data_IF_419562457898
#
_entry.id   IF_419562457898
#
_cell.length_a   1.000
_cell.length_b   1.000
_cell.length_c   1.000
_cell.angle_alpha   90.00
_cell.angle_beta   90.00
_cell.angle_gamma   90.00
#
_symmetry.space_group_name_H-M   'P 1'
#
loop_
_entity.id
_entity.type
_entity.pdbx_description
1 polymer ?
#
# COMPACT_ATOMS: atom_id res chain seq x y z
N UNK A 1 -16.75 10.43 8.98
CA UNK A 1 -17.34 10.16 10.15
C UNK A 1 -17.56 8.74 10.89
N UNK A 2 -17.43 7.79 10.20
CA UNK A 2 -17.64 6.92 10.73
C UNK A 2 -15.99 5.96 10.56
N UNK A 3 -14.89 6.41 10.32
CA UNK A 3 -13.38 6.14 10.53
C UNK A 3 -12.73 6.78 11.71
N UNK A 4 -13.60 7.85 12.49
CA UNK A 4 -13.26 8.27 13.53
C UNK A 4 -13.65 7.97 14.85
N UNK A 5 -15.05 7.52 14.36
CA UNK A 5 -15.71 6.56 15.38
C UNK A 5 -14.71 4.95 16.08
N UNK A 6 -13.94 4.60 14.60
CA UNK A 6 -13.42 2.97 14.50
C UNK A 6 -12.23 3.84 15.40
N UNK A 7 -11.64 4.52 15.06
CA UNK A 7 -9.90 4.79 15.83
C UNK A 7 -10.59 5.12 17.49
N UNK A 8 -11.44 5.80 17.48
CA UNK A 8 -11.68 5.84 18.95
C UNK A 8 -12.12 4.43 19.75
N UNK A 9 -12.28 3.44 19.36
CA UNK A 9 -12.78 2.26 19.34
C UNK A 9 -11.11 1.70 19.60
N UNK A 10 -10.28 1.80 18.87
CA UNK A 10 -8.80 1.58 19.60
C UNK A 10 -8.57 0.24 19.38
N UNK A 11 -9.43 -0.70 18.28
CA UNK A 11 -9.31 -2.07 17.79
C UNK A 11 -9.14 -2.35 16.27
N UNK A 12 -8.39 -1.70 15.57
CA UNK A 12 -8.34 -1.26 14.40
C UNK A 12 -7.54 -1.69 13.75
N UNK A 13 -7.09 -1.81 12.31
CA UNK A 13 -5.72 -1.85 11.68
C UNK A 13 -6.38 -1.32 9.92
N UNK A 14 -5.93 -0.19 9.80
CA UNK A 14 -6.28 0.31 8.61
C UNK A 14 -5.85 0.16 7.34
N UNK A 15 -4.67 -0.59 7.08
CA UNK A 15 -3.48 -0.69 6.24
C UNK A 15 -2.59 -2.00 6.21
N UNK A 16 -3.66 -3.02 5.22
CA UNK A 16 -2.91 -4.07 5.21
C UNK A 16 -3.12 -4.80 3.93
N UNK A 17 -2.40 -5.37 3.18
CA UNK A 17 -2.00 -6.02 2.20
C UNK A 17 -2.05 -7.76 2.09
N UNK A 18 -2.57 -8.20 0.86
CA UNK A 18 -2.96 -9.42 0.91
C UNK A 18 -2.34 -10.21 -0.21
N UNK A 19 -2.10 -11.16 -1.02
CA UNK A 19 -2.22 -11.70 -2.01
C UNK A 19 -2.85 -11.30 -3.10
N UNK A 20 -3.50 -10.42 -2.86
CA UNK A 20 -3.84 -10.20 -4.17
C UNK A 20 -3.21 -8.35 -4.57
N UNK A 21 -2.51 -8.32 -3.85
CA UNK A 21 -1.23 -7.14 -4.49
C UNK A 21 0.19 -8.25 -3.95
N UNK A 22 0.47 -7.53 -2.90
CA UNK A 22 2.41 -8.08 -2.78
C UNK A 22 2.32 -8.94 -1.01
N UNK A 23 1.12 -8.70 -0.58
CA UNK A 23 1.34 -9.78 0.60
C UNK A 23 1.07 -11.17 0.77
N UNK A 24 2.01 -11.53 1.75
CA UNK A 24 2.25 -13.35 1.99
C UNK A 24 1.04 -14.44 2.04
N UNK A 25 0.08 -13.39 2.51
CA UNK A 25 -1.52 -13.97 3.36
C UNK A 25 -2.70 -13.64 1.79
N UNK A 26 -3.44 -14.43 2.32
CA UNK A 26 -4.64 -14.51 1.50
C UNK A 26 -5.74 -13.26 2.24
N UNK A 27 -6.57 -13.02 1.34
CA UNK A 27 -7.27 -11.89 2.27
C UNK A 27 -7.85 -12.86 3.53
N UNK A 28 -8.43 -13.89 3.43
CA UNK A 28 -8.86 -14.66 4.36
C UNK A 28 -7.92 -15.23 5.44
N UNK A 29 -6.86 -15.31 5.27
CA UNK A 29 -5.27 -15.45 6.02
C UNK A 29 -5.68 -14.16 7.31
N UNK A 30 -5.53 -12.88 6.49
CA UNK A 30 -5.73 -11.80 7.11
C UNK A 30 -6.18 -11.21 7.85
N UNK A 31 -7.72 -11.62 7.81
CA UNK A 31 -9.10 -11.42 8.42
C UNK A 31 -8.68 -12.47 9.21
N UNK A 32 -8.60 -13.10 9.39
CA UNK A 32 -8.24 -14.45 10.43
C UNK A 32 -7.19 -13.76 11.69
N UNK A 33 -6.34 -13.61 10.85
CA UNK A 33 -4.97 -13.21 11.74
C UNK A 33 -5.30 -11.75 12.81
N UNK A 34 -5.91 -10.79 11.95
CA UNK A 34 -6.18 -9.82 12.57
C UNK A 34 -7.44 -10.38 13.78
N UNK A 35 -8.37 -10.88 13.60
CA UNK A 35 -9.60 -11.47 14.76
C UNK A 35 -8.81 -12.05 16.10
N UNK A 36 -7.99 -13.06 15.00
CA UNK A 36 -6.84 -13.69 16.47
C UNK A 36 -6.09 -12.28 17.70
N UNK A 37 -5.69 -11.21 17.05
CA UNK A 37 -5.06 -10.44 17.37
C UNK A 37 -6.27 -9.58 18.26
N UNK A 38 -7.61 -9.78 18.27
CA UNK A 38 -8.85 -9.05 19.14
C UNK A 38 -8.93 -7.77 18.14
N UNK A 39 -8.56 -7.42 16.48
CA UNK A 39 -9.05 -6.38 16.07
C UNK A 39 -10.85 -6.44 15.74
N UNK A 40 -11.48 -5.24 16.08
CA UNK A 40 -12.76 -5.86 15.43
C UNK A 40 -13.22 -4.70 13.96
N UNK A 41 -12.31 -3.98 13.26
CA UNK A 41 -12.31 -3.23 12.28
C UNK A 41 -10.96 -3.47 11.57
N UNK A 42 -10.69 -3.89 10.33
CA UNK A 42 -9.41 -3.50 9.32
C UNK A 42 -9.63 -3.27 7.88
N UNK A 43 -8.92 -2.57 7.63
CA UNK A 43 -8.94 -2.11 6.18
C UNK A 43 -8.40 -3.06 5.31
N UNK A 44 -8.59 -3.81 3.88
CA UNK A 44 -8.14 -4.08 2.99
C UNK A 44 -7.81 -3.34 2.36
N UNK A 45 -6.38 -3.13 2.05
CA UNK A 45 -5.65 -1.60 0.71
C UNK A 45 -4.82 -2.15 0.22
N UNK A 46 -5.00 -3.56 -0.44
CA UNK A 46 -4.06 -3.83 -1.47
C UNK A 46 -3.80 -2.68 -2.78
N UNK A 47 -2.62 -2.79 -2.95
CA UNK A 47 -1.98 -2.07 -4.00
C UNK A 47 -2.41 -2.09 -5.54
N UNK A 48 -3.09 -0.79 -5.92
CA UNK A 48 -4.23 -1.00 -7.32
C UNK A 48 -5.14 -2.01 -7.71
N UNK A 49 -5.31 -2.56 -6.36
CA UNK A 49 -6.24 -3.56 -6.85
C UNK A 49 -7.64 -3.83 -5.65
N UNK A 50 -8.46 -4.03 -6.22
CA UNK A 50 -9.48 -4.35 -4.77
C UNK A 50 -10.02 -6.04 -4.88
N UNK A 51 -9.54 -6.81 -5.27
CA UNK A 51 -9.60 -8.34 -5.81
C UNK A 51 -9.86 -9.08 -4.36
N UNK A 52 -9.08 -8.49 -3.42
CA UNK A 52 -8.92 -9.14 -2.33
C UNK A 52 -10.22 -8.71 -1.13
N UNK A 53 -11.03 -7.98 -1.84
CA UNK A 53 -12.14 -7.29 -0.67
C UNK A 53 -13.23 -8.13 -0.92
N UNK A 54 -13.91 -8.46 -1.31
CA UNK A 54 -14.46 -10.01 -1.72
C UNK A 54 -14.58 -11.06 -0.91
N UNK A 55 -13.18 -11.23 -0.71
CA UNK A 55 -12.75 -12.85 -0.14
C UNK A 55 -12.46 -12.39 1.59
N UNK A 56 -12.19 -11.42 1.83
CA UNK A 56 -12.24 -10.57 2.94
C UNK A 56 -13.57 -10.28 3.76
N UNK A 57 -14.95 -9.94 3.17
CA UNK A 57 -15.49 -9.59 3.51
C UNK A 57 -16.69 -10.70 3.83
N UNK A 58 -16.38 -11.54 2.78
CA UNK A 58 -17.21 -13.16 3.20
C UNK A 58 -16.90 -13.69 4.33
N UNK A 59 -15.50 -13.88 4.35
CA UNK A 59 -14.34 -14.31 5.81
C UNK A 59 -14.62 -13.55 6.82
N UNK A 60 -14.94 -12.24 7.20
CA UNK A 60 -15.34 -11.34 7.95
C UNK A 60 -16.80 -11.51 8.55
N UNK A 61 -17.79 -11.82 7.66
CA UNK A 61 -19.03 -12.29 7.79
C UNK A 61 -19.18 -13.04 9.01
N UNK A 62 -18.32 -14.40 8.93
CA UNK A 62 -18.67 -15.60 9.19
C UNK A 62 -17.76 -15.47 10.79
N UNK A 63 -16.89 -14.59 10.93
CA UNK A 63 -15.89 -14.42 12.29
C UNK A 63 -16.26 -13.39 13.30
N UNK A 64 -16.86 -12.02 12.57
CA UNK A 64 -17.88 -11.21 13.21
C UNK A 64 -16.70 -9.68 13.62
N UNK A 65 -15.82 -9.65 12.09
CA UNK A 65 -14.92 -8.66 12.46
C UNK A 65 -15.93 -7.23 11.22
N UNK A 66 -14.84 -6.23 11.06
CA UNK A 66 -15.54 -5.56 10.42
C UNK A 66 -14.83 -5.07 8.93
N UNK A 67 -14.75 -5.22 7.73
CA UNK A 67 -14.27 -4.98 6.82
C UNK A 67 -14.57 -3.48 6.35
N UNK A 68 -13.56 -2.51 5.98
CA UNK A 68 -13.74 -1.86 5.11
C UNK A 68 -12.64 -1.92 3.91
N UNK A 69 -13.88 -1.86 2.96
CA UNK A 69 -13.28 -2.14 1.41
C UNK A 69 -12.52 -0.76 1.07
N UNK A 70 -11.07 -1.19 0.88
CA UNK A 70 -10.11 -0.44 0.49
C UNK A 70 -9.12 -0.46 -0.53
N UNK A 71 -8.40 0.86 -0.92
CA UNK A 71 -7.01 0.48 -1.59
C UNK A 71 -5.97 1.26 -1.30
N UNK A 72 -4.44 0.68 -1.69
CA UNK A 72 -3.58 1.73 -1.51
C UNK A 72 -3.43 2.23 -2.76
N UNK A 73 -3.88 3.32 -3.89
CA UNK A 73 -3.63 3.80 -4.82
C UNK A 73 -2.07 4.61 -5.03
N UNK A 74 -1.08 3.71 -5.70
CA UNK A 74 -0.30 4.17 -6.28
C UNK A 74 -0.39 6.00 -7.25
N UNK A 75 0.89 6.83 -6.72
CA UNK A 75 0.89 7.90 -7.41
C UNK A 75 2.00 8.66 -7.33
N UNK A 76 2.47 9.16 -8.39
CA UNK A 76 3.80 9.90 -8.38
C UNK A 76 3.73 11.87 -8.17
N UNK A 77 4.93 12.19 -7.63
CA UNK A 77 5.03 13.51 -7.46
C UNK A 77 6.07 13.91 -7.19
N UNK A 78 6.92 15.26 -8.14
CA UNK A 78 7.47 15.59 -7.65
C UNK A 78 8.77 14.01 -8.20
N UNK A 79 8.76 13.32 -8.66
CA UNK A 79 10.10 12.44 -8.62
C UNK A 79 9.56 11.41 -7.96
N UNK A 80 8.74 11.39 -6.89
CA UNK A 80 9.06 10.69 -5.86
C UNK A 80 7.53 9.64 -5.78
N UNK A 81 7.59 8.36 -5.27
CA UNK A 81 6.55 7.47 -4.91
C UNK A 81 5.95 8.58 -3.83
N UNK A 82 4.29 8.82 -4.19
CA UNK A 82 3.05 8.93 -3.29
C UNK A 82 1.99 7.75 -3.12
N UNK A 83 1.57 7.45 -1.78
CA UNK A 83 0.91 6.13 -2.00
C UNK A 83 -0.38 6.50 -1.50
N UNK A 84 -1.46 6.68 -1.96
CA UNK A 84 -3.34 7.70 -1.17
C UNK A 84 -4.02 6.09 -0.84
N UNK A 85 -3.97 6.00 0.64
CA UNK A 85 -5.23 5.24 1.10
C UNK A 85 -6.63 5.90 0.37
N UNK A 86 -7.08 4.72 -0.31
CA UNK A 86 -8.24 4.89 -0.03
C UNK A 86 -9.45 3.85 0.81
N UNK A 87 -10.60 4.61 1.35
CA UNK A 87 -11.46 3.99 2.68
C UNK A 87 -13.23 4.10 1.89
N UNK A 88 -13.77 3.19 1.83
CA UNK A 88 -15.03 3.00 1.62
C UNK A 88 -15.40 2.80 0.23
N UNK A 89 -14.44 2.32 -0.50
CA UNK A 89 -14.37 2.49 -1.85
C UNK A 89 -15.20 1.34 -2.66
N UNK A 90 -15.97 1.93 -3.55
CA UNK A 90 -17.02 1.40 -4.14
C UNK A 90 -16.49 1.41 -5.76
N UNK A 91 -16.50 -0.36 -5.93
CA UNK A 91 -16.10 -0.10 -7.66
C UNK A 91 -16.74 0.03 -8.65
N UNK A 92 -16.19 1.56 -9.17
CA UNK A 92 -17.24 1.91 -10.23
C UNK A 92 -16.65 2.05 -11.83
N UNK A 93 -16.58 1.85 -12.82
CA UNK A 93 -16.17 1.78 -14.30
C UNK A 93 -15.19 2.57 -14.44
N UNK A 94 -15.11 3.52 -14.04
CA UNK A 94 -13.66 4.93 -14.09
C UNK A 94 -12.55 4.01 -13.30
N UNK A 95 -12.75 3.73 -12.01
CA UNK A 95 -11.56 2.88 -11.35
C UNK A 95 -11.49 1.43 -11.99
N UNK A 96 -11.94 0.52 -11.68
CA UNK A 96 -11.98 -0.67 -12.43
C UNK A 96 -11.25 -0.19 -13.83
N UNK A 97 -11.14 0.89 -14.84
CA UNK A 97 -10.33 1.08 -16.16
C UNK A 97 -9.48 1.63 -15.73
N UNK A 98 -9.13 2.40 -15.05
CA UNK A 98 -8.08 3.13 -14.55
C UNK A 98 -6.66 1.80 -13.62
N UNK A 99 -7.29 1.58 -12.85
CA UNK A 99 -6.67 -0.22 -12.38
C UNK A 99 -6.11 -0.99 -13.36
N UNK A 100 -6.91 -1.21 -14.03
CA UNK A 100 -6.41 -2.21 -15.57
C UNK A 100 -5.46 -1.70 -16.54
N UNK A 101 -5.64 -0.55 -16.59
CA UNK A 101 -4.33 0.14 -17.36
C UNK A 101 -2.99 0.35 -16.35
N UNK A 102 -3.62 0.37 -14.64
CA UNK A 102 -1.97 0.32 -13.75
C UNK A 102 -1.60 -0.92 -13.95
N UNK A 103 -2.75 -1.61 -14.06
CA UNK A 103 -1.83 -3.12 -14.06
C UNK A 103 -1.15 -3.64 -15.22
N UNK A 104 -1.90 -3.15 -16.31
CA UNK A 104 -0.93 -3.58 -17.41
C UNK A 104 0.35 -2.69 -18.17
N UNK A 105 0.54 -1.67 -17.61
CA UNK A 105 1.26 -0.73 -17.54
C UNK A 105 2.38 -1.74 -16.44
N UNK A 106 2.29 -2.37 -14.58
CA UNK A 106 2.95 -3.20 -13.99
C UNK A 106 3.48 -3.97 -15.16
N UNK A 107 2.91 -4.66 -15.32
CA UNK A 107 3.60 -5.89 -16.18
C UNK A 107 4.31 -5.63 -17.28
N UNK A 108 4.03 -4.86 -18.07
CA UNK A 108 4.91 -4.04 -19.00
C UNK A 108 6.66 -3.72 -18.63
N UNK A 109 6.23 -2.77 -17.52
CA UNK A 109 7.48 -2.79 -16.20
C UNK A 109 8.19 -3.41 -16.10
N UNK A 110 7.34 -4.57 -15.36
CA UNK A 110 8.20 -6.22 -15.15
C UNK A 110 9.55 -5.99 -16.38
N UNK A 111 8.90 -6.32 -17.87
CA UNK A 111 9.20 -6.78 -18.69
C UNK A 111 10.65 -6.33 -18.86
N UNK A 112 10.59 -4.97 -18.93
CA UNK A 112 11.86 -3.49 -19.07
C UNK A 112 12.75 -4.36 -17.67
N UNK A 113 12.10 -4.34 -16.63
CA UNK A 113 13.06 -4.25 -15.24
C UNK A 113 13.82 -5.73 -15.44
N UNK A 114 13.19 -6.71 -15.82
CA UNK A 114 13.79 -8.17 -16.43
C UNK A 114 15.17 -8.41 -17.25
N UNK A 115 14.61 -7.06 -18.52
CA UNK A 115 15.31 -6.86 -19.48
C UNK A 115 16.46 -6.44 -18.87
N UNK A 116 16.68 -5.18 -18.08
CA UNK A 116 17.43 -4.66 -17.49
C UNK A 116 18.39 -5.49 -16.80
N UNK A 117 18.07 -6.19 -16.10
CA UNK A 117 19.02 -7.54 -15.51
C UNK A 117 19.70 -8.30 -16.34
N UNK A 118 18.74 -8.70 -17.19
CA UNK A 118 19.67 -9.69 -17.86
C UNK A 118 20.66 -9.01 -18.75
N UNK A 119 21.11 -7.44 -19.29
CA UNK A 119 21.94 -7.08 -19.39
C UNK A 119 23.13 -6.82 -18.26
N UNK A 120 22.76 -6.79 -16.89
CA UNK A 120 23.69 -7.08 -16.06
C UNK A 120 24.66 -8.88 -15.59
N UNK A 121 24.11 -9.08 -16.78
CA UNK A 121 24.45 -10.39 -16.62
C UNK A 121 23.44 -11.19 -15.53
N UNK A 122 22.14 -10.98 -14.77
CA UNK A 122 21.41 -11.54 -14.12
C UNK A 122 19.96 -12.12 -15.03
N UNK A 123 20.58 -13.20 -15.08
CA UNK A 123 19.47 -14.04 -15.83
C UNK A 123 17.86 -13.98 -14.85
N UNK A 124 17.10 -13.69 -14.64
CA UNK A 124 15.65 -13.75 -14.33
C UNK A 124 14.70 -13.86 -15.94
N UNK A 125 13.40 -14.66 -15.23
CA UNK A 125 12.55 -14.88 -15.84
C UNK A 125 10.80 -14.31 -15.31
N UNK A 126 10.11 -14.29 -15.92
CA UNK A 126 8.59 -13.67 -15.62
C UNK A 126 7.87 -14.88 -14.57
N UNK A 127 8.39 -16.04 -14.94
CA UNK A 127 7.81 -17.91 -14.49
C UNK A 127 8.49 -17.25 -12.73
N UNK A 128 9.63 -16.95 -12.82
CA UNK A 128 10.75 -17.09 -11.60
C UNK A 128 9.88 -15.51 -10.38
N UNK A 129 9.04 -14.89 -11.16
CA UNK A 129 8.72 -13.42 -10.56
C UNK A 129 7.25 -14.10 -9.80
N UNK A 130 6.97 -14.43 -10.90
CA UNK A 130 5.35 -15.36 -10.87
C UNK A 130 5.16 -16.34 -9.43
N UNK A 131 6.52 -17.02 -9.04
CA UNK A 131 6.40 -17.88 -8.29
C UNK A 131 6.21 -17.24 -7.08
N UNK A 132 6.45 -15.70 -6.89
CA UNK A 132 6.00 -14.61 -5.69
C UNK A 132 4.55 -13.70 -5.74
N UNK A 133 4.27 -13.86 -6.79
CA UNK A 133 3.14 -12.57 -6.82
C UNK A 133 1.98 -14.05 -7.15
N UNK A 134 1.23 -14.10 -6.11
CA UNK A 134 -0.24 -15.10 -5.80
C UNK A 134 -0.92 -14.37 -6.60
N UNK A 135 -1.14 -12.92 -6.50
CA UNK A 135 -2.16 -12.30 -7.45
C UNK A 135 -2.11 -12.04 -8.65
N UNK A 136 -3.11 -10.97 -9.08
CA UNK A 136 -2.85 -10.15 -10.27
C UNK A 136 -1.80 -9.27 -10.52
N UNK A 137 -0.95 -8.49 -9.32
CA UNK A 137 -0.46 -7.19 -9.48
C UNK A 137 0.87 -7.53 -9.16
N UNK A 138 1.87 -7.54 -9.89
CA UNK A 138 3.39 -7.56 -10.22
C UNK A 138 3.72 -6.79 -9.47
N UNK A 139 4.86 -6.50 -8.00
CA UNK A 139 5.12 -5.63 -7.76
C UNK A 139 6.67 -5.99 -7.38
N UNK A 140 7.90 -4.35 -7.19
CA UNK A 140 8.89 -4.86 -7.25
C UNK A 140 9.43 -6.06 -6.23
N UNK A 141 9.07 -5.58 -4.86
CA UNK A 141 9.33 -7.02 -3.90
C UNK A 141 8.98 -8.35 -4.72
N UNK A 142 8.63 -8.54 -5.57
CA UNK A 142 8.50 -9.99 -6.44
C UNK A 142 9.97 -10.34 -7.38
N UNK A 143 9.90 -8.94 -7.66
CA UNK A 143 11.20 -9.01 -8.55
C UNK A 143 12.21 -9.46 -7.75
N UNK A 144 12.28 -8.63 -6.47
CA UNK A 144 13.77 -8.83 -5.98
C UNK A 144 13.97 -9.67 -5.08
N UNK A 145 12.81 -10.61 -4.58
CA UNK A 145 12.77 -12.11 -4.12
C UNK A 145 13.14 -13.25 -5.32
N UNK A 146 12.65 -13.35 -6.61
CA UNK A 146 13.54 -13.66 -7.53
C UNK A 146 14.54 -13.56 -7.56
N UNK A 147 15.17 -12.52 -8.25
CA UNK A 147 16.59 -11.87 -7.80
C UNK A 147 17.59 -12.91 -6.61
N UNK A 148 16.83 -12.58 -5.39
CA UNK A 148 17.54 -13.59 -4.43
C UNK A 148 17.89 -14.49 -4.41
N UNK A 149 16.52 -15.49 -4.85
CA UNK A 149 16.50 -16.95 -4.90
C UNK A 149 17.66 -17.55 -6.26
N UNK A 150 17.81 -16.57 -6.71
CA UNK A 150 18.82 -17.10 -8.70
C UNK A 150 20.15 -16.71 -7.84
N UNK A 151 20.77 -16.37 -6.58
CA UNK A 151 21.87 -15.71 -6.04
C UNK A 151 22.08 -14.66 -6.43
N UNK A 152 22.07 -14.11 -7.11
CA UNK A 152 22.44 -13.06 -7.61
C UNK A 152 22.88 -11.80 -6.17
N UNK A 153 21.90 -11.99 -5.63
CA UNK A 153 21.99 -10.74 -3.98
C UNK A 153 21.63 -11.89 -2.91
N UNK A 154 21.94 -10.83 -1.80
CA UNK A 154 21.79 -11.79 -0.34
C UNK A 154 20.56 -11.79 0.42
N UNK A 155 19.79 -10.66 -0.47
CA UNK A 155 18.41 -10.15 0.36
C UNK A 155 17.84 -9.41 -0.46
N UNK A 156 16.43 -9.01 -0.10
CA UNK A 156 15.67 -8.09 -1.03
C UNK A 156 15.99 -6.83 -0.80
N UNK A 157 16.81 -6.16 0.24
CA UNK A 157 17.46 -4.70 0.57
C UNK A 157 18.02 -4.52 -0.38
N UNK A 158 19.16 -5.48 -0.17
CA UNK A 158 20.48 -5.57 -1.39
C UNK A 158 19.96 -4.84 -2.80
N UNK A 159 19.18 -6.13 -3.24
CA UNK A 159 18.58 -5.50 -4.73
C UNK A 159 17.58 -4.21 -5.00
N UNK A 160 17.04 -3.77 -4.13
CA UNK A 160 16.44 -2.55 -3.99
C UNK A 160 17.54 -1.74 -4.01
N UNK A 161 18.62 -1.48 -2.71
CA UNK A 161 19.40 -0.55 -2.78
C UNK A 161 20.60 -0.35 -4.03
N UNK A 162 20.68 -1.65 -4.33
CA UNK A 162 21.88 -1.49 -5.91
C UNK A 162 21.43 -1.76 -7.42
N UNK A 163 19.47 -1.68 -7.58
CA UNK A 163 19.10 -2.40 -8.89
C UNK A 163 17.84 -1.83 -8.95
N UNK A 164 17.14 -1.49 -7.81
CA UNK A 164 15.41 -1.60 -8.17
C UNK A 164 14.73 -0.44 -7.14
N UNK A 165 15.59 0.14 -6.60
CA UNK A 165 15.77 1.68 -5.76
C UNK A 165 15.81 2.65 -7.00
N UNK A 166 14.62 3.88 -6.45
CA UNK A 166 14.20 4.87 -7.33
C UNK A 166 15.99 5.67 -8.20
N UNK A 167 16.14 5.38 -9.11
CA UNK A 167 17.22 6.11 -10.22
C UNK A 167 18.24 4.84 -9.81
N UNK A 168 17.84 3.34 -9.78
CA UNK A 168 19.29 2.62 -9.93
C UNK A 168 18.72 1.90 -10.94
N UNK A 169 20.28 1.23 -11.23
CA UNK A 169 20.03 1.02 -12.79
C UNK A 169 19.23 -0.03 -13.62
N UNK A 170 18.32 -0.81 -12.64
CA UNK A 170 17.19 -1.66 -12.94
C UNK A 170 15.68 -1.12 -12.30
N UNK A 171 15.92 0.30 -12.02
CA UNK A 171 14.69 0.89 -11.96
C UNK A 171 13.70 1.55 -13.41
N UNK A 172 12.23 0.90 -13.83
CA UNK A 172 11.57 1.80 -13.99
C UNK A 172 10.41 2.44 -13.44
N UNK A 173 9.99 3.45 -14.54
CA UNK A 173 9.01 4.20 -13.80
C UNK A 173 7.75 3.68 -13.54
N UNK A 174 7.26 3.76 -12.71
CA UNK A 174 5.56 3.51 -12.56
C UNK A 174 4.55 4.39 -13.44
N UNK A 175 3.73 3.87 -13.68
CA UNK A 175 2.56 4.72 -14.36
C UNK A 175 2.36 5.98 -13.94
N UNK A 176 2.20 7.69 -14.50
CA UNK A 176 2.20 8.65 -13.84
C UNK A 176 0.50 8.85 -13.18
N UNK A 177 0.23 8.50 -12.12
CA UNK A 177 -1.30 8.96 -11.74
C UNK A 177 -0.37 10.00 -10.87
N UNK A 178 -1.20 11.74 -10.96
CA UNK A 178 -0.50 12.39 -10.14
C UNK A 178 -1.04 12.45 -8.63
N UNK A 179 -1.61 12.62 -7.52
CA UNK A 179 -2.10 12.81 -6.24
C UNK A 179 -3.08 13.60 -6.45
N UNK A 180 -3.31 14.41 -7.25
CA UNK A 180 -4.83 14.97 -7.15
C UNK A 180 -5.70 14.27 -8.18
N UNK A 181 -5.10 13.37 -8.62
CA UNK A 181 -6.25 12.69 -10.19
C UNK A 181 -6.59 11.47 -9.43
N UNK A 182 -5.38 11.34 -8.20
CA UNK A 182 -5.35 9.54 -7.56
C UNK A 182 -6.76 10.21 -6.32
N UNK A 183 -6.68 10.96 -5.49
CA UNK A 183 -7.35 11.97 -4.36
C UNK A 183 -9.13 11.73 -5.56
N UNK A 184 -9.31 12.07 -6.80
CA UNK A 184 -10.28 12.31 -7.29
C UNK A 184 -10.87 11.03 -7.76
N UNK A 185 -9.94 10.14 -7.90
CA UNK A 185 -10.60 8.96 -8.62
C UNK A 185 -11.29 8.04 -7.15
N UNK A 186 -10.69 8.28 -6.06
CA UNK A 186 -11.07 8.08 -4.71
C UNK A 186 -12.48 8.52 -4.52
N UNK A 187 -12.44 9.90 -4.47
CA UNK A 187 -13.87 10.59 -3.93
C UNK A 187 -14.66 9.90 -4.96
N UNK A 188 -14.27 10.14 -6.43
CA UNK A 188 -15.58 9.51 -7.62
C UNK A 188 -16.22 7.87 -7.34
N UNK A 189 -14.90 7.15 -6.60
CA UNK A 189 -15.55 5.85 -6.18
C UNK A 189 -16.56 6.09 -4.59
N UNK A 190 -16.77 6.94 -4.40
CA UNK A 190 -17.21 7.64 -2.74
C UNK A 190 -16.58 7.60 -1.40
N UNK A 191 -15.16 7.02 -1.84
CA UNK A 191 -14.40 6.77 -0.88
C UNK A 191 -13.66 8.29 -0.09
N UNK A 192 -12.69 8.03 0.57
CA UNK A 192 -12.19 8.90 1.15
C UNK A 192 -10.80 8.83 1.58
N UNK A 193 -10.31 9.74 1.09
CA UNK A 193 -8.74 10.16 0.31
C UNK A 193 -8.01 10.15 1.58
N UNK A 194 -6.55 9.45 1.69
CA UNK A 194 -5.89 9.32 3.28
C UNK A 194 -3.83 9.17 2.48
N UNK A 195 -2.90 10.43 2.99
CA UNK A 195 -1.59 10.49 2.61
C UNK A 195 -1.12 9.23 3.40
N UNK A 196 -0.92 8.43 2.78
CA UNK A 196 -0.03 7.06 3.52
C UNK A 196 1.47 7.11 3.91
N UNK A 197 1.87 6.90 5.01
CA UNK A 197 3.02 6.80 5.50
C UNK A 197 3.82 7.99 4.99
N UNK A 198 3.57 8.70 5.35
CA UNK A 198 4.42 10.20 5.07
C UNK A 198 5.82 10.16 5.24
N UNK A 199 6.37 9.55 6.18
CA UNK A 199 7.65 9.58 6.87
C UNK A 199 8.30 8.94 5.25
N UNK A 200 7.69 7.70 5.07
CA UNK A 200 8.74 7.45 3.53
C UNK A 200 8.54 8.14 2.44
N UNK A 201 7.85 9.19 2.22
CA UNK A 201 8.27 10.39 1.31
C UNK A 201 9.69 11.08 1.34
N UNK A 202 9.94 11.15 2.78
CA UNK A 202 11.39 11.56 3.19
C UNK A 202 11.59 13.08 2.53
N UNK A 203 10.63 14.04 2.70
CA UNK A 203 10.54 15.50 1.87
C UNK A 203 9.22 16.18 2.85
N UNK A 204 9.52 16.50 3.85
CA UNK A 204 8.25 17.56 4.74
C UNK A 204 8.00 18.49 3.83
N UNK A 205 8.53 18.99 2.64
CA UNK A 205 8.09 20.24 2.10
C UNK A 205 6.97 19.68 0.70
N UNK A 206 7.45 18.33 0.00
CA UNK A 206 6.16 17.79 -0.42
C UNK A 206 5.07 17.34 0.46
N UNK A 207 5.01 16.42 1.75
CA UNK A 207 3.98 15.83 2.41
C UNK A 207 2.89 17.52 2.89
N UNK A 208 3.46 18.60 3.21
CA UNK A 208 3.03 19.57 3.18
C UNK A 208 2.51 20.56 2.31
N UNK A 209 3.00 20.34 1.05
CA UNK A 209 2.22 20.51 -0.29
C UNK A 209 0.87 19.89 -0.28
N UNK A 210 1.15 18.37 -0.10
CA UNK A 210 -0.02 17.25 -0.31
C UNK A 210 -0.91 17.28 0.58
N UNK A 211 -1.26 18.05 1.99
CA UNK A 211 -1.82 18.52 2.78
C UNK A 211 -2.77 19.53 2.28
N UNK A 212 -2.24 20.37 1.37
CA UNK A 212 -3.09 21.22 0.77
C UNK A 212 -4.23 20.79 -0.56
N UNK A 213 -3.52 19.74 -0.55
CA UNK A 213 -4.63 19.21 -1.80
C UNK A 213 -5.84 18.89 -1.02
N UNK A 214 -6.58 18.04 -2.43
CA UNK A 214 -8.16 18.37 -1.19
C UNK A 214 -8.22 16.67 -0.90
N UNK A 215 -6.90 15.81 -0.11
CA UNK A 215 -6.96 14.81 0.81
C UNK A 215 -7.76 14.98 1.87
N UNK A 216 -8.29 14.02 2.40
CA UNK A 216 -9.51 13.87 3.67
C UNK A 216 -8.72 13.82 4.76
N UNK A 217 -7.83 12.93 4.77
CA UNK A 217 -6.40 12.48 5.89
C UNK A 217 -4.87 12.34 5.45
N UNK A 218 -4.35 11.58 6.75
CA UNK A 218 -2.83 11.90 6.53
C UNK A 218 -2.88 10.29 7.98
N UNK A 219 -1.73 9.31 7.30
CA UNK A 219 -1.56 8.67 8.12
C UNK A 219 -0.75 9.06 9.19
N UNK A 220 -1.14 9.30 10.61
CA UNK A 220 -0.03 9.33 11.56
C UNK A 220 0.26 8.46 12.33
N UNK A 221 -0.48 7.32 12.50
CA UNK A 221 0.37 5.98 13.07
C UNK A 221 1.13 4.93 12.21
N UNK A 222 2.09 4.74 11.73
CA UNK A 222 2.59 3.67 11.15
C UNK A 222 3.74 2.93 11.81
N UNK A 223 4.04 1.61 11.47
CA UNK A 223 4.78 0.66 11.77
C UNK A 223 6.88 1.41 11.99
N UNK A 224 7.01 2.39 10.86
CA UNK A 224 8.11 2.80 10.52
C UNK A 224 7.97 4.43 11.63
N UNK A 225 6.91 4.77 12.16
CA UNK A 225 6.95 6.35 12.77
C UNK A 225 7.47 6.15 13.99
N UNK A 226 8.50 6.49 14.66
CA UNK A 226 8.31 7.13 15.35
C UNK A 226 7.32 7.56 16.26
N UNK A 227 7.47 7.70 18.09
CA UNK A 227 6.38 8.82 18.63
C UNK A 227 6.68 10.32 18.25
N UNK A 228 7.87 10.61 17.90
CA UNK A 228 7.76 12.03 17.56
C UNK A 228 7.78 12.25 15.87
N UNK A 229 7.62 11.43 15.50
CA UNK A 229 6.61 11.36 14.12
C UNK A 229 5.56 11.13 13.83
N UNK A 230 4.92 10.70 14.32
CA UNK A 230 3.53 10.51 14.98
C UNK A 230 2.76 12.07 15.51
N UNK A 231 3.81 12.66 16.66
CA UNK A 231 3.42 14.15 16.91
C UNK A 231 3.65 14.73 16.17
N UNK A 232 4.38 14.91 15.16
CA UNK A 232 4.48 15.97 13.53
C UNK A 232 3.23 15.93 12.86
N UNK A 233 3.13 14.78 12.48
CA UNK A 233 1.72 14.31 11.67
C UNK A 233 0.47 14.88 12.68
N UNK A 234 0.30 14.43 13.39
CA UNK A 234 -0.74 14.68 14.17
C UNK A 234 -1.29 16.43 14.19
N UNK A 235 0.07 17.26 14.49
CA UNK A 235 0.22 18.72 14.62
C UNK A 235 -0.11 19.06 12.85
N UNK A 236 0.45 18.86 11.99
CA UNK A 236 0.34 18.73 10.49
C UNK A 236 -1.59 18.73 10.64
N UNK A 237 -2.15 17.13 10.58
CA UNK A 237 -3.27 16.89 10.44
C UNK A 237 -4.34 18.03 11.18
N UNK A 238 -4.05 18.61 12.24
CA UNK A 238 -4.83 19.31 13.17
C UNK A 238 -4.58 20.95 12.20
N UNK A 239 -3.40 21.22 12.17
CA UNK A 239 -3.61 22.61 10.92
C UNK A 239 -4.05 22.75 10.03
N UNK A 240 -3.57 21.48 8.98
CA UNK A 240 -4.72 21.61 7.71
C UNK A 240 -6.26 20.78 7.79
N UNK A 241 -6.74 20.76 9.23
CA UNK A 241 -8.21 20.08 9.55
C UNK A 241 -7.76 18.73 9.00
N UNK A 242 -7.48 17.73 8.58
CA UNK A 242 -7.17 16.86 8.28
C UNK A 242 -7.23 15.57 9.21
N UNK A 243 -8.34 14.33 8.51
CA UNK A 243 -8.44 12.90 9.14
C UNK A 243 -7.36 12.62 9.89
N UNK A 244 -7.17 11.69 11.12
CA UNK A 244 -5.86 11.02 11.18
C UNK A 244 -6.35 9.82 11.12
N UNK A 245 -4.98 8.71 10.35
CA UNK A 245 -5.53 7.49 10.99
C UNK A 245 -4.39 6.76 10.90
N UNK A 246 -4.28 5.25 10.98
CA UNK A 246 -3.36 4.37 11.14
C UNK A 246 -3.38 3.42 10.90
N UNK A 247 -2.50 2.55 10.88
CA UNK A 247 -2.07 1.05 10.08
C UNK A 247 -0.69 0.32 10.18
N UNK A 248 -0.83 -0.67 10.60
CA UNK A 248 0.71 -1.85 10.60
C UNK A 248 1.12 -1.27 8.96
N UNK A 249 0.64 -1.01 7.55
CA UNK A 249 1.05 -1.90 6.70
C UNK A 249 1.45 -2.81 6.53
N UNK A 250 0.71 -3.98 6.85
CA UNK A 250 1.27 -5.54 6.95
C UNK A 250 1.39 -6.66 5.36
N UNK A 251 2.51 -6.88 5.39
CA UNK A 251 2.60 -7.98 4.11
C UNK A 251 2.82 -8.94 4.25
N UNK A 252 3.96 -9.65 5.24
CA UNK A 252 4.06 -10.55 5.61
C UNK A 252 4.45 -10.82 7.01
N UNK A 253 5.13 -11.97 7.82
CA UNK A 253 5.63 -12.33 8.73
C UNK A 253 6.64 -11.64 9.50
N UNK A 254 7.24 -10.84 9.02
CA UNK A 254 8.04 -9.64 9.71
C UNK A 254 7.46 -8.61 10.37
N UNK A 255 5.99 -8.43 9.76
CA UNK A 255 5.18 -7.42 10.51
C UNK A 255 4.04 -8.25 11.05
N UNK A 256 3.81 -7.12 12.18
CA UNK A 256 2.69 -7.32 12.69
C UNK A 256 1.24 -6.62 12.44
N UNK A 257 0.22 -7.53 12.57
CA UNK A 257 -0.84 -6.53 12.04
C UNK A 257 -1.31 -6.18 13.69
N UNK A 258 -1.91 -5.09 13.57
CA UNK A 258 -2.44 -4.21 14.65
C UNK A 258 -1.13 -3.43 15.59
N UNK A 259 -0.08 -3.52 14.95
CA UNK A 259 1.18 -2.78 15.79
C UNK A 259 1.50 -1.99 14.73
N UNK A 260 1.36 -0.26 15.54
CA UNK A 260 1.78 0.84 14.14
C UNK A 260 1.78 1.85 15.53
N UNK A 261 2.11 1.63 16.75
CA UNK A 261 1.90 2.81 17.59
C UNK A 261 0.90 3.57 17.93
N UNK A 262 -0.19 3.01 17.73
CA UNK A 262 -1.79 4.05 18.04
C UNK A 262 -1.67 2.95 19.94
N UNK A 263 -1.84 3.91 20.58
CA UNK A 263 -2.19 3.98 22.22
C UNK A 263 -3.36 4.38 22.08
N UNK A 264 -4.39 3.59 23.02
CA UNK A 264 -6.07 4.11 22.63
C UNK A 264 -5.86 5.02 24.39
#
# INVERSE_FOLDING_TARGET
LEILKIIENGRFDLHLHTTASDGSFSPSEVVKMAAQKGLTTIAITDHDTLDGIQEAIETARKIGITIIPGIELSTKYKGKTIDILGYNIHETKELSSVLQKMRKHRQNRCLLIVNKFCKLGMTITLEDIQKYSKGNVIARPHIAKAVVDKGYAKDTQEVFDLYLGDGKPCAEDKMELSPSSGIELIHRAGGVAVLAHPLLIHDDIIVEELMQLAIDGIEVWHRKQSEEDSKRYKSLAKKYRKMMTGGSDFHNEEHEIGEFGFES
#
